data_IF_347084622500
#
_entry.id   IF_347084622500
#
_cell.length_a   1.000
_cell.length_b   1.000
_cell.length_c   1.000
_cell.angle_alpha   90.00
_cell.angle_beta   90.00
_cell.angle_gamma   90.00
#
_symmetry.space_group_name_H-M   'P 1'
#
loop_
_entity.id
_entity.type
_entity.pdbx_description
1 polymer ?
#
# COMPACT_ATOMS: atom_id res chain seq x y z
N UNK A 1 53.75 10.82 -5.59
CA UNK A 1 52.81 10.62 -5.93
C UNK A 1 51.49 11.40 -5.08
N UNK A 2 51.07 12.98 -5.21
CA UNK A 2 50.40 13.33 -4.53
C UNK A 2 49.55 12.78 -4.79
N UNK A 3 48.52 12.30 -3.06
CA UNK A 3 47.28 11.89 -2.73
C UNK A 3 46.31 13.21 -3.02
N UNK A 4 46.07 14.13 -3.86
CA UNK A 4 45.34 14.68 -4.14
C UNK A 4 43.78 14.03 -3.84
N UNK A 5 43.06 14.88 -2.74
CA UNK A 5 41.38 14.38 -2.36
C UNK A 5 40.90 14.48 -3.59
N UNK A 6 40.48 13.45 -4.08
CA UNK A 6 39.20 13.28 -5.20
C UNK A 6 38.06 13.67 -4.91
N UNK A 7 37.47 14.63 -5.67
CA UNK A 7 36.43 15.98 -5.63
C UNK A 7 34.86 14.92 -4.72
N UNK A 8 35.25 15.68 -4.10
CA UNK A 8 33.85 15.14 -2.97
C UNK A 8 32.39 14.76 -3.44
N UNK A 9 31.87 15.59 -5.25
CA UNK A 9 31.09 15.37 -5.67
C UNK A 9 30.96 13.89 -6.18
N UNK A 10 32.37 13.06 -6.78
CA UNK A 10 32.18 12.28 -7.48
C UNK A 10 31.42 10.87 -6.29
N UNK A 11 32.27 11.49 -5.20
CA UNK A 11 31.44 10.43 -3.26
C UNK A 11 30.40 10.89 -3.08
N UNK A 12 29.70 11.50 -4.13
CA UNK A 12 28.27 12.23 -3.76
C UNK A 12 27.29 11.73 -4.61
N UNK A 13 27.38 10.99 -5.47
CA UNK A 13 26.65 10.13 -6.70
C UNK A 13 25.68 9.08 -6.20
N UNK A 14 24.66 8.78 -5.77
CA UNK A 14 23.67 7.66 -5.33
C UNK A 14 23.71 6.40 -6.07
N UNK A 15 24.04 6.96 -7.84
CA UNK A 15 24.02 5.76 -8.92
C UNK A 15 25.21 5.14 -8.90
N UNK A 16 26.08 5.87 -8.50
CA UNK A 16 27.86 5.34 -8.64
C UNK A 16 28.23 4.27 -7.80
N UNK A 17 27.46 5.11 -6.05
CA UNK A 17 27.71 3.83 -4.84
C UNK A 17 26.75 3.08 -5.34
N UNK A 18 25.49 2.32 -5.41
CA UNK A 18 24.47 1.60 -5.85
C UNK A 18 25.07 0.87 -7.11
N UNK A 19 25.70 0.93 -8.54
CA UNK A 19 26.50 0.29 -9.07
C UNK A 19 27.58 -0.19 -8.57
N UNK A 20 28.67 0.35 -7.46
CA UNK A 20 29.44 0.01 -6.93
C UNK A 20 29.14 -1.42 -6.05
N UNK A 21 28.43 -1.43 -5.07
CA UNK A 21 27.80 -2.21 -4.58
C UNK A 21 27.08 -3.39 -5.53
N UNK A 22 26.29 -3.07 -6.60
CA UNK A 22 25.92 -4.38 -6.98
C UNK A 22 26.70 -5.29 -7.90
N UNK A 23 27.88 -4.63 -8.55
CA UNK A 23 29.25 -5.13 -8.82
C UNK A 23 29.50 -6.20 -7.76
N UNK A 24 29.84 -5.45 -6.63
CA UNK A 24 30.68 -6.44 -5.44
C UNK A 24 29.56 -7.37 -5.12
N UNK A 25 28.12 -7.50 -4.83
CA UNK A 25 27.59 -8.61 -4.43
C UNK A 25 27.14 -9.64 -5.37
N UNK A 26 27.43 -9.12 -6.70
CA UNK A 26 27.65 -10.02 -8.10
C UNK A 26 28.75 -10.54 -8.18
N UNK A 27 30.31 -10.34 -7.91
CA UNK A 27 31.26 -10.84 -8.19
C UNK A 27 31.52 -12.02 -6.52
N UNK A 28 30.83 -11.73 -5.88
CA UNK A 28 30.59 -12.72 -4.63
C UNK A 28 29.48 -13.27 -4.87
N UNK A 29 28.71 -13.59 -5.74
CA UNK A 29 27.94 -14.27 -5.95
C UNK A 29 26.65 -14.57 -5.07
N UNK A 30 26.87 -13.27 -4.28
CA UNK A 30 25.15 -12.94 -3.68
C UNK A 30 23.97 -12.45 -4.50
N UNK A 31 24.07 -11.97 -5.67
CA UNK A 31 23.37 -11.40 -6.55
C UNK A 31 23.40 -11.53 -7.76
N UNK A 32 22.32 -11.31 -8.62
CA UNK A 32 22.62 -11.61 -9.82
C UNK A 32 21.79 -10.56 -10.84
N UNK A 33 22.11 -10.23 -11.96
CA UNK A 33 21.15 -9.15 -12.90
C UNK A 33 19.89 -9.37 -12.91
N UNK A 34 19.72 -10.85 -13.56
CA UNK A 34 18.58 -11.72 -13.65
C UNK A 34 17.66 -11.50 -11.94
N UNK A 35 18.14 -11.79 -11.23
CA UNK A 35 17.47 -11.86 -9.65
C UNK A 35 16.84 -10.03 -9.80
N UNK A 36 17.34 -9.30 -9.65
CA UNK A 36 16.94 -7.49 -9.81
C UNK A 36 16.08 -7.15 -11.16
N UNK A 37 16.23 -8.15 -12.03
CA UNK A 37 15.22 -7.79 -13.21
C UNK A 37 14.44 -8.41 -13.13
N UNK A 38 14.17 -9.48 -12.35
CA UNK A 38 12.63 -10.27 -12.04
C UNK A 38 12.30 -9.52 -10.91
N UNK A 39 12.89 -8.81 -10.04
CA UNK A 39 11.92 -8.55 -8.71
C UNK A 39 11.46 -6.86 -9.35
N UNK A 40 12.25 -6.13 -10.05
CA UNK A 40 12.16 -4.85 -10.34
C UNK A 40 10.22 -5.33 -11.59
N UNK A 41 10.12 -6.46 -12.52
CA UNK A 41 9.47 -6.98 -13.39
C UNK A 41 8.24 -7.27 -12.47
N UNK A 42 8.32 -7.90 -11.42
CA UNK A 42 7.30 -8.27 -10.65
C UNK A 42 6.34 -7.21 -9.86
N UNK A 43 7.02 -6.33 -9.58
CA UNK A 43 6.35 -5.10 -8.71
C UNK A 43 5.92 -3.95 -9.62
N UNK A 44 6.34 -4.23 -11.10
CA UNK A 44 6.12 -2.93 -11.97
C UNK A 44 5.07 -3.64 -12.79
N UNK A 45 4.83 -4.96 -13.11
CA UNK A 45 3.92 -5.38 -13.60
C UNK A 45 2.69 -6.32 -13.15
N UNK A 46 3.11 -6.98 -12.44
CA UNK A 46 2.34 -8.38 -12.15
C UNK A 46 1.64 -8.06 -10.00
N UNK A 47 2.57 -7.07 -9.74
CA UNK A 47 1.85 -6.46 -8.25
C UNK A 47 2.27 -5.08 -8.16
N UNK A 48 0.54 -4.99 -7.42
CA UNK A 48 -0.46 -3.81 -7.87
C UNK A 48 -1.47 -3.68 -7.04
N UNK A 49 -2.23 -2.35 -6.71
CA UNK A 49 -3.29 -2.19 -6.41
C UNK A 49 -4.26 -2.62 -7.05
N UNK A 50 -4.35 -2.99 -8.30
CA UNK A 50 -5.19 -4.15 -9.08
C UNK A 50 -5.82 -5.52 -8.41
N UNK A 51 -5.00 -6.20 -7.48
CA UNK A 51 -4.80 -7.24 -6.21
C UNK A 51 -5.73 -6.82 -5.14
N UNK A 52 -5.58 -5.46 -4.53
CA UNK A 52 -6.47 -5.47 -3.49
C UNK A 52 -7.67 -4.45 -3.91
N UNK A 53 -8.00 -4.13 -5.37
CA UNK A 53 -9.30 -4.09 -5.72
C UNK A 53 -10.30 -5.05 -6.24
N UNK A 54 -9.86 -6.31 -6.60
CA UNK A 54 -9.97 -7.84 -6.55
C UNK A 54 -11.00 -7.79 -5.34
N UNK A 55 -9.81 -7.87 -4.43
CA UNK A 55 -10.61 -8.41 -2.42
C UNK A 55 -11.59 -7.45 -2.42
N UNK A 56 -11.50 -6.06 -2.58
CA UNK A 56 -12.90 -5.33 -2.45
C UNK A 56 -13.92 -5.37 -2.99
N UNK A 57 -13.74 -5.77 -4.87
CA UNK A 57 -15.00 -5.91 -5.59
C UNK A 57 -15.54 -7.13 -4.57
N UNK A 58 -14.99 -8.18 -4.58
CA UNK A 58 -15.44 -9.53 -4.02
C UNK A 58 -15.94 -9.31 -3.02
N UNK A 59 -15.81 -8.70 -2.06
CA UNK A 59 -16.47 -8.18 -0.33
C UNK A 59 -17.55 -7.53 -0.64
N UNK A 60 -17.79 -6.75 -1.97
CA UNK A 60 -19.27 -5.86 -1.88
C UNK A 60 -20.04 -6.40 -2.63
N UNK A 61 -19.70 -7.95 -3.11
CA UNK A 61 -20.86 -8.50 -4.11
C UNK A 61 -21.13 -9.78 -3.07
N UNK A 62 -20.08 -10.54 -2.54
CA UNK A 62 -20.06 -11.50 -1.73
C UNK A 62 -20.06 -11.31 0.18
N UNK A 63 -21.00 -11.33 0.53
CA UNK A 63 -21.36 -10.89 1.61
C UNK A 63 -20.61 -12.07 2.82
N UNK A 64 -20.62 -13.64 2.63
CA UNK A 64 -19.71 -14.66 2.78
C UNK A 64 -18.33 -14.56 2.64
N UNK A 65 -17.97 -13.75 1.40
CA UNK A 65 -16.44 -13.81 1.25
C UNK A 65 -15.82 -12.92 1.90
N UNK A 66 -16.78 -11.49 2.56
CA UNK A 66 -16.38 -10.12 3.55
C UNK A 66 -16.30 -10.67 4.27
N UNK A 67 -17.36 -11.68 5.12
CA UNK A 67 -17.00 -11.97 6.82
C UNK A 67 -16.02 -12.81 6.55
N UNK A 68 -15.21 -14.12 5.80
CA UNK A 68 -14.41 -14.20 5.68
C UNK A 68 -12.93 -13.52 5.88
N UNK A 69 -13.35 -12.39 5.02
CA UNK A 69 -11.82 -11.63 4.71
C UNK A 69 -11.53 -10.79 6.23
N UNK A 70 -12.65 -10.43 6.74
CA UNK A 70 -13.20 -9.40 8.30
C UNK A 70 -12.37 -10.57 9.34
N UNK A 71 -12.63 -12.03 9.03
CA UNK A 71 -12.44 -12.69 10.40
C UNK A 71 -10.84 -13.24 10.13
N UNK A 72 -10.41 -13.71 8.69
CA UNK A 72 -8.95 -14.67 8.58
C UNK A 72 -8.90 -13.89 6.83
N UNK A 73 -8.50 -12.49 7.23
CA UNK A 73 -7.97 -12.00 6.12
C UNK A 73 -6.79 -12.65 5.15
N UNK A 74 -6.22 -13.49 5.77
CA UNK A 74 -5.03 -14.41 5.11
C UNK A 74 -5.34 -15.24 4.24
N UNK A 75 -6.26 -16.29 4.94
CA UNK A 75 -7.21 -17.47 4.23
C UNK A 75 -8.23 -16.56 2.98
N UNK A 76 -8.73 -16.12 3.62
CA UNK A 76 -9.30 -15.05 2.77
C UNK A 76 -8.82 -15.08 1.39
N UNK A 77 -7.88 -14.11 1.67
CA UNK A 77 -7.02 -13.47 0.23
C UNK A 77 -6.33 -14.60 -0.78
N UNK A 78 -5.66 -15.43 0.49
CA UNK A 78 -5.44 -16.94 -0.57
C UNK A 78 -5.79 -17.48 -1.74
N UNK A 79 -7.57 -17.03 -1.48
CA UNK A 79 -8.79 -17.34 -2.85
C UNK A 79 -8.02 -17.13 -4.07
N UNK A 80 -7.12 -16.04 -4.16
CA UNK A 80 -7.17 -15.18 -5.55
C UNK A 80 -5.58 -15.78 -5.75
N UNK A 81 -4.86 -16.84 -5.58
CA UNK A 81 -3.65 -17.26 -5.67
C UNK A 81 -2.83 -16.23 -5.78
N UNK A 82 -2.44 -14.74 -5.41
CA UNK A 82 -1.78 -13.71 -4.94
C UNK A 82 0.02 -14.10 -3.89
N UNK A 83 1.05 -13.62 -4.25
CA UNK A 83 2.45 -14.04 -3.77
C UNK A 83 2.29 -12.83 -3.36
N UNK A 84 1.78 -14.04 -1.32
CA UNK A 84 1.66 -13.03 -0.15
C UNK A 84 3.07 -13.00 0.88
N UNK A 85 4.24 -13.67 -0.13
CA UNK A 85 5.16 -14.11 0.87
C UNK A 85 4.97 -14.35 2.79
N UNK A 86 5.89 -13.12 3.25
CA UNK A 86 5.59 -13.83 5.24
C UNK A 86 4.61 -12.37 5.72
N UNK A 87 4.32 -11.89 4.54
CA UNK A 87 3.13 -10.40 5.13
C UNK A 87 1.56 -11.29 5.84
N UNK A 88 1.26 -10.62 6.75
CA UNK A 88 0.32 -10.70 7.46
C UNK A 88 -0.91 -9.49 7.41
N UNK A 89 -1.88 -9.92 6.54
CA UNK A 89 -2.60 -8.92 6.03
C UNK A 89 -4.02 -8.85 7.00
N UNK A 90 -3.94 -7.72 7.48
CA UNK A 90 -5.60 -7.39 7.95
C UNK A 90 -6.04 -6.42 7.38
N UNK A 91 -7.18 -6.59 7.61
CA UNK A 91 -8.38 -5.95 6.67
C UNK A 91 -9.43 -5.31 7.75
N UNK A 92 -9.69 -3.99 7.35
CA UNK A 92 -10.11 -2.86 8.51
C UNK A 92 -11.78 -2.08 7.65
N UNK A 93 -12.45 -2.82 8.03
CA UNK A 93 -13.73 -2.22 7.32
C UNK A 93 -14.49 -0.85 7.54
N UNK A 94 -14.25 0.52 6.67
CA UNK A 94 -15.37 1.55 6.72
C UNK A 94 -16.97 1.44 6.67
N UNK A 95 -17.29 2.16 7.48
CA UNK A 95 -18.70 2.11 7.98
C UNK A 95 -19.06 3.62 7.92
N UNK A 96 -20.77 3.71 7.67
CA UNK A 96 -21.11 5.14 8.36
C UNK A 96 -20.72 5.85 9.24
N UNK A 97 -20.01 5.49 10.39
CA UNK A 97 -19.20 5.79 11.30
C UNK A 97 -18.42 5.58 11.74
N UNK A 98 -17.47 4.96 11.04
CA UNK A 98 -15.95 4.96 11.17
C UNK A 98 -15.40 4.34 9.82
N UNK A 99 -14.51 5.86 10.00
CA UNK A 99 -13.44 5.86 8.31
C UNK A 99 -12.32 5.57 9.31
N UNK A 100 -11.26 4.63 8.49
CA UNK A 100 -9.97 4.00 8.90
C UNK A 100 -8.65 4.58 7.79
N UNK A 101 -7.78 5.11 8.39
CA UNK A 101 -6.88 5.52 8.08
C UNK A 101 -5.21 5.09 8.14
N UNK A 102 -4.31 4.14 7.15
CA UNK A 102 -3.63 3.48 7.40
C UNK A 102 -2.11 4.14 7.27
N UNK A 103 -0.98 4.26 8.35
CA UNK A 103 -0.16 4.68 8.42
C UNK A 103 1.22 4.13 8.87
N UNK A 104 2.28 4.02 8.89
CA UNK A 104 3.95 3.40 9.24
C UNK A 104 4.66 4.17 9.93
N UNK A 105 4.51 5.05 11.29
CA UNK A 105 4.63 6.15 11.81
C UNK A 105 6.55 5.98 12.23
N UNK A 106 7.19 4.93 11.75
CA UNK A 106 8.45 4.44 12.09
C UNK A 106 9.21 4.40 10.67
N UNK A 107 8.54 3.62 9.97
CA UNK A 107 8.97 3.87 8.18
C UNK A 107 8.17 4.02 7.10
N UNK A 108 7.96 2.88 7.07
CA UNK A 108 7.44 2.68 5.12
C UNK A 108 6.17 0.86 5.34
N UNK A 109 6.17 0.44 6.15
CA UNK A 109 5.25 -1.06 5.94
C UNK A 109 4.17 -0.42 5.26
N UNK A 110 3.81 -1.53 4.24
CA UNK A 110 3.15 -1.35 3.39
C UNK A 110 2.61 -2.69 2.66
N UNK A 111 1.20 -3.19 2.77
CA UNK A 111 0.72 -4.33 2.47
C UNK A 111 0.91 -4.82 0.76
N UNK A 112 2.66 -4.50 0.51
CA UNK A 112 3.06 -4.98 -1.14
C UNK A 112 1.98 -6.14 -2.03
N UNK A 113 1.98 -7.61 -1.32
CA UNK A 113 1.16 -8.31 -2.06
C UNK A 113 -0.50 -7.86 -2.76
N UNK A 114 -0.94 -6.88 -2.00
CA UNK A 114 -2.01 -6.12 -2.53
C UNK A 114 -2.15 -5.41 -2.99
N UNK A 115 -1.30 -4.35 -2.29
CA UNK A 115 -0.79 -2.95 -3.14
C UNK A 115 0.20 -2.64 -3.58
N UNK A 116 1.03 -2.88 -4.08
CA UNK A 116 2.19 -3.36 -4.68
C UNK A 116 3.14 -1.89 -3.66
N UNK A 117 4.56 -1.48 -4.56
CA UNK A 117 5.15 -0.86 -3.74
C UNK A 117 4.21 0.47 -3.16
N UNK A 118 4.68 1.01 -2.11
CA UNK A 118 3.81 2.73 -1.21
C UNK A 118 4.46 3.79 -2.29
N UNK A 119 3.19 4.48 -2.55
CA UNK A 119 3.62 6.00 -2.88
C UNK A 119 4.66 6.62 -2.32
N UNK A 120 5.38 7.85 -2.99
CA UNK A 120 6.03 8.54 -2.12
C UNK A 120 6.06 9.33 -1.14
N UNK A 121 4.66 9.73 -1.06
CA UNK A 121 4.36 10.39 0.34
C UNK A 121 3.31 9.79 1.18
N UNK A 122 3.72 8.45 0.93
CA UNK A 122 3.34 7.12 2.26
C UNK A 122 4.38 7.11 2.78
N UNK A 123 5.74 7.39 2.16
CA UNK A 123 6.73 7.45 2.77
C UNK A 123 7.38 8.65 3.66
N UNK A 124 6.82 9.42 3.22
CA UNK A 124 7.78 11.17 3.61
C UNK A 124 7.20 11.09 4.98
N UNK A 125 7.96 11.58 5.85
CA UNK A 125 7.94 12.73 6.74
C UNK A 125 6.46 13.44 7.49
N UNK A 126 5.80 14.01 6.44
CA UNK A 126 5.29 14.87 6.39
C UNK A 126 3.86 13.79 6.22
N UNK A 127 3.50 13.03 5.47
CA UNK A 127 2.41 12.19 5.83
C UNK A 127 2.30 11.30 7.36
N UNK A 128 3.60 10.47 7.53
CA UNK A 128 3.90 9.85 8.92
C UNK A 128 3.67 10.48 10.24
N UNK A 129 4.06 11.38 10.51
CA UNK A 129 3.79 12.65 11.76
C UNK A 129 2.67 13.05 11.75
N UNK A 130 1.99 13.32 10.89
CA UNK A 130 0.82 14.23 11.06
C UNK A 130 -0.48 13.19 11.43
N UNK A 131 -0.20 11.95 10.76
CA UNK A 131 -1.87 10.88 10.03
C UNK A 131 -2.19 10.76 11.73
N UNK A 132 -1.18 10.50 12.66
CA UNK A 132 -1.62 10.07 14.02
C UNK A 132 -1.97 11.20 14.96
N UNK A 133 -1.66 12.64 14.49
CA UNK A 133 -2.15 13.32 15.75
C UNK A 133 -2.90 14.59 14.98
N UNK A 134 -3.46 15.06 13.79
CA UNK A 134 -3.96 15.57 12.99
C UNK A 134 -5.07 14.48 12.08
N UNK A 135 -5.44 13.42 11.96
CA UNK A 135 -5.99 12.48 10.79
C UNK A 135 -6.92 13.21 9.96
N UNK A 136 -7.62 13.96 10.24
CA UNK A 136 -8.56 14.95 9.76
C UNK A 136 -8.47 16.11 9.35
N UNK A 137 -7.49 16.68 9.27
CA UNK A 137 -6.64 17.98 8.96
C UNK A 137 -5.60 16.88 7.70
N UNK A 138 -4.97 15.90 8.03
CA UNK A 138 -4.72 15.35 6.52
C UNK A 138 -5.52 14.54 5.34
N UNK A 139 -6.58 14.24 5.79
CA UNK A 139 -7.07 13.82 4.97
C UNK A 139 -8.23 15.07 4.12
N UNK A 140 -8.33 16.15 4.56
CA UNK A 140 -8.82 17.18 4.07
C UNK A 140 -7.65 17.63 3.09
N UNK A 141 -6.25 17.49 3.17
CA UNK A 141 -5.27 18.13 2.23
C UNK A 141 -5.63 17.10 0.84
N UNK A 142 -5.77 15.64 1.05
CA UNK A 142 -6.34 14.72 0.57
C UNK A 142 -7.38 15.30 -0.62
N UNK A 143 -8.03 15.87 -0.09
CA UNK A 143 -9.58 16.81 -0.65
C UNK A 143 -10.66 15.78 0.27
N UNK A 144 -10.67 14.95 1.19
CA UNK A 144 -11.44 13.72 1.90
C UNK A 144 -11.89 15.04 2.81
N UNK A 145 -13.22 15.37 3.76
CA UNK A 145 -13.79 16.29 4.24
C UNK A 145 -14.86 14.94 4.89
N UNK A 146 -14.45 14.57 6.08
CA UNK A 146 -15.38 13.63 7.00
C UNK A 146 -15.90 14.02 8.33
N UNK A 147 -17.62 14.05 8.19
CA UNK A 147 -18.57 14.73 9.13
C UNK A 147 -17.79 14.50 10.37
N UNK A 148 -18.46 15.61 11.54
CA UNK A 148 -17.90 15.28 12.95
C UNK A 148 -18.23 14.45 13.55
N UNK A 149 -19.08 13.76 13.21
CA UNK A 149 -19.73 12.36 13.61
C UNK A 149 -19.41 10.80 13.18
N UNK A 150 -18.02 10.97 12.70
CA UNK A 150 -17.87 9.57 11.72
C UNK A 150 -16.08 9.89 12.93
N UNK A 151 -16.25 8.42 13.45
CA UNK A 151 -14.74 8.32 13.99
C UNK A 151 -14.13 8.09 13.14
N UNK A 152 -12.59 8.56 13.18
CA UNK A 152 -11.33 8.12 11.89
C UNK A 152 -10.65 7.41 13.07
N UNK A 153 -10.36 5.93 12.60
CA UNK A 153 -9.57 5.18 13.18
C UNK A 153 -7.76 5.03 12.46
N UNK A 154 -7.04 5.72 13.07
CA UNK A 154 -5.54 5.35 12.31
C UNK A 154 -5.07 4.18 12.92
N UNK A 155 -4.43 3.38 12.06
CA UNK A 155 -4.01 2.23 12.34
C UNK A 155 -2.46 2.12 11.81
N UNK A 156 -1.29 2.25 12.77
CA UNK A 156 0.01 2.66 12.78
C UNK A 156 0.53 0.87 12.64
N UNK A 157 1.39 0.62 11.91
CA UNK A 157 1.53 -0.67 10.73
C UNK A 157 3.20 -0.61 12.02
N UNK A 158 2.91 -0.64 13.57
CA UNK A 158 4.19 -0.80 14.60
C UNK A 158 4.86 -2.17 14.42
N UNK A 159 3.60 -3.34 14.07
CA UNK A 159 4.33 -4.73 14.26
C UNK A 159 4.34 -5.32 12.79
N UNK A 160 4.65 -6.53 12.66
CA UNK A 160 3.91 -7.21 11.17
C UNK A 160 2.73 -7.42 10.82
N UNK A 161 2.09 -7.07 11.03
CA UNK A 161 0.47 -6.59 10.37
C UNK A 161 0.73 -5.33 9.33
N UNK A 162 -0.24 -5.97 8.16
CA UNK A 162 0.07 -4.93 7.35
C UNK A 162 -1.44 -4.44 7.26
N UNK A 163 -1.87 -3.53 7.20
CA UNK A 163 -3.72 -2.92 7.15
C UNK A 163 -3.84 -2.74 6.13
N UNK A 164 -5.10 -3.10 5.39
CA UNK A 164 -5.20 -2.96 4.27
C UNK A 164 -6.71 -2.29 4.50
N UNK A 165 -7.20 -1.17 4.16
CA UNK A 165 -8.83 -0.98 4.76
C UNK A 165 -9.72 -1.36 3.05
N UNK A 166 -10.65 -1.60 3.50
CA UNK A 166 -11.81 -2.05 2.80
C UNK A 166 -12.83 -0.82 2.82
N UNK A 167 -12.57 -0.15 2.16
CA UNK A 167 -13.69 1.32 1.69
C UNK A 167 -15.32 0.77 1.53
N UNK A 168 -15.70 1.84 1.53
CA UNK A 168 -17.51 1.22 1.59
C UNK A 168 -17.67 1.42 -0.02
N UNK A 169 -18.87 0.43 -0.09
CA UNK A 169 -19.28 0.46 -1.85
C UNK A 169 -19.90 2.01 -2.08
N UNK A 170 -19.76 2.44 -2.89
CA UNK A 170 -20.47 3.94 -3.20
C UNK A 170 -21.46 3.68 -4.00
N UNK A 171 -22.45 4.56 -3.66
CA UNK A 171 -24.30 4.37 -4.07
C UNK A 171 -24.07 4.32 -5.64
N UNK A 172 -25.34 3.92 -6.20
CA UNK A 172 -25.34 3.56 -8.09
C UNK A 172 -24.27 3.08 -8.31
N UNK A 173 -23.44 2.24 -8.13
CA UNK A 173 -23.35 1.03 -8.56
C UNK A 173 -24.01 -0.52 -8.47
N UNK A 174 -25.01 -0.56 -8.09
CA UNK A 174 -25.73 -1.86 -7.64
C UNK A 174 -25.66 -2.34 -9.03
N UNK A 175 -25.91 -1.98 -9.69
CA UNK A 175 -25.83 -2.69 -10.96
C UNK A 175 -24.49 -3.48 -11.88
N UNK A 176 -23.28 -2.58 -11.32
CA UNK A 176 -22.27 -2.96 -11.77
C UNK A 176 -21.58 -4.52 -11.40
N UNK A 177 -21.26 -5.03 -12.48
CA UNK A 177 -20.45 -6.52 -12.33
C UNK A 177 -19.03 -6.03 -10.77
N UNK A 178 -18.72 -7.83 -10.59
CA UNK A 178 -17.52 -7.18 -9.99
C UNK A 178 -16.35 -6.70 -10.89
N UNK A 179 -16.02 -6.89 -11.87
CA UNK A 179 -15.21 -6.49 -12.83
C UNK A 179 -15.12 -4.82 -12.45
N UNK A 180 -16.05 -4.23 -12.82
CA UNK A 180 -16.40 -2.48 -12.90
C UNK A 180 -16.49 -1.87 -11.28
N UNK A 181 -17.02 -2.97 -10.44
CA UNK A 181 -16.49 -2.49 -8.98
C UNK A 181 -14.84 -2.25 -8.85
N UNK A 182 -14.18 -3.30 -9.42
CA UNK A 182 -12.45 -2.99 -9.23
C UNK A 182 -11.99 -2.08 -9.94
N UNK A 183 -12.51 -1.71 -11.10
CA UNK A 183 -12.27 -0.93 -12.00
C UNK A 183 -12.08 0.43 -11.03
N UNK A 184 -13.38 0.60 -9.93
CA UNK A 184 -13.48 2.24 -9.40
C UNK A 184 -12.43 2.03 -8.24
N UNK A 185 -12.21 0.88 -7.53
CA UNK A 185 -11.65 1.01 -6.24
C UNK A 185 -9.81 1.73 -6.66
N UNK A 186 -9.65 2.58 -5.98
CA UNK A 186 -8.11 2.67 -5.66
C UNK A 186 -7.54 2.48 -5.08
N UNK A 187 -5.95 2.90 -4.94
CA UNK A 187 -4.96 2.40 -4.06
C UNK A 187 -5.15 3.01 -2.95
N UNK A 188 -5.54 4.66 -2.97
CA UNK A 188 -5.63 5.47 -2.15
C UNK A 188 -7.21 5.34 -1.02
N UNK A 189 -8.48 4.70 -1.68
CA UNK A 189 -9.10 4.34 -0.59
C UNK A 189 -8.86 2.82 -0.02
N UNK A 190 -7.82 2.15 -0.54
CA UNK A 190 -7.27 0.96 0.59
C UNK A 190 -6.20 1.12 1.22
N UNK A 191 -5.72 2.54 1.43
CA UNK A 191 -5.14 3.54 2.70
C UNK A 191 -5.52 3.94 3.49
N UNK A 192 -7.04 4.66 2.94
CA UNK A 192 -8.08 5.35 3.33
C UNK A 192 -7.49 6.91 3.64
N UNK A 193 -7.19 7.36 2.67
CA UNK A 193 -6.73 8.89 1.97
C UNK A 193 -7.87 9.14 1.68
N UNK A 194 -8.95 8.44 0.84
CA UNK A 194 -9.85 9.01 0.20
C UNK A 194 -10.94 7.81 -0.17
N UNK A 195 -12.60 8.35 -0.47
CA UNK A 195 -13.35 7.83 -0.82
C UNK A 195 -13.58 7.63 -2.41
N UNK A 196 -14.32 6.49 -2.53
CA UNK A 196 -14.67 6.39 -3.90
C UNK A 196 -15.69 7.28 -4.25
N UNK A 197 -16.02 8.01 -5.10
CA UNK A 197 -17.24 8.67 -5.48
C UNK A 197 -17.06 8.19 -7.21
N UNK A 198 -18.52 7.98 -7.45
CA UNK A 198 -18.92 7.43 -8.88
C UNK A 198 -19.53 8.55 -9.38
N UNK A 199 -19.69 9.23 -10.15
CA UNK A 199 -20.48 10.28 -10.87
C UNK A 199 -21.64 10.07 -12.49
#
# INVERSE_FOLDING_TARGET
MSLEPKNDQEIQDPKSRVRALQSLLVEKGLLSHEAIDAAISAYEHNIGPQNGAKIVARAWVDADFKERLLTDPVSAIGEFNFEMGSQHVQVVENTDKVHNVVVCTLCSCYPWSVLGLPPTWYKSPEYRARTVLEPRSVLREFGLDLDGDIEVKVHDSSADIRYMVLPQRPSGTESLTESELAAIVTRDSMIGVSQIVVT
#
